data_IF_888845397535
#
_entry.id   IF_888845397535
#
_cell.length_a   1.000
_cell.length_b   1.000
_cell.length_c   1.000
_cell.angle_alpha   90.00
_cell.angle_beta   90.00
_cell.angle_gamma   90.00
#
_symmetry.space_group_name_H-M   'P 1'
#
loop_
_entity.id
_entity.type
_entity.pdbx_description
1 polymer ?
#
# COMPACT_ATOMS: atom_id res chain seq x y z
N UNK A 1 30.22 -16.44 -3.98
CA UNK A 1 29.31 -16.51 -2.89
C UNK A 1 28.09 -15.38 -2.58
N UNK A 2 27.26 -15.55 -3.40
CA UNK A 2 26.29 -14.19 -3.67
C UNK A 2 24.96 -14.86 -3.35
N UNK A 3 24.55 -14.90 -1.87
CA UNK A 3 23.06 -14.89 -1.56
C UNK A 3 22.24 -13.61 -2.06
N UNK A 4 21.22 -13.93 -3.23
CA UNK A 4 19.93 -13.25 -3.65
C UNK A 4 19.17 -13.52 -2.64
N UNK A 5 19.47 -12.03 -2.14
CA UNK A 5 18.42 -11.76 -1.15
C UNK A 5 16.70 -11.02 -1.75
N UNK A 6 16.26 -12.14 -2.53
CA UNK A 6 14.90 -11.76 -2.97
C UNK A 6 13.98 -11.64 -1.52
N UNK A 7 13.46 -10.65 -1.69
CA UNK A 7 12.18 -10.55 -0.77
C UNK A 7 11.02 -11.68 -0.83
N UNK A 8 10.84 -11.98 0.30
CA UNK A 8 9.84 -13.34 0.62
C UNK A 8 8.36 -13.21 -0.12
N UNK A 9 8.27 -13.76 -1.42
CA UNK A 9 6.99 -13.63 -1.88
C UNK A 9 5.77 -13.79 -0.78
N UNK A 10 5.12 -12.86 -0.64
CA UNK A 10 4.09 -13.43 0.47
C UNK A 10 3.44 -14.69 0.53
N UNK A 11 3.34 -15.38 1.61
CA UNK A 11 2.55 -16.71 1.75
C UNK A 11 1.44 -16.78 0.97
N UNK A 12 1.06 -18.16 0.34
CA UNK A 12 -0.10 -17.95 -0.56
C UNK A 12 -1.13 -18.59 0.57
N UNK A 13 -2.39 -18.02 0.24
CA UNK A 13 -3.44 -18.08 1.59
C UNK A 13 -3.87 -19.49 2.18
N UNK A 14 -3.53 -19.73 3.08
CA UNK A 14 -3.82 -21.03 4.14
C UNK A 14 -5.73 -21.50 3.35
N UNK A 15 -6.08 -21.87 2.68
CA UNK A 15 -7.49 -22.27 1.78
C UNK A 15 -8.23 -23.26 3.41
N UNK A 16 -7.47 -23.58 4.37
CA UNK A 16 -7.80 -24.15 5.51
C UNK A 16 -8.39 -23.21 6.76
N UNK A 17 -7.72 -21.85 7.09
CA UNK A 17 -8.10 -21.25 8.02
C UNK A 17 -9.43 -20.91 7.74
N UNK A 18 -9.74 -20.64 8.97
CA UNK A 18 -11.14 -19.93 8.85
C UNK A 18 -11.16 -18.89 8.26
N UNK A 19 -12.51 -18.25 7.74
CA UNK A 19 -11.83 -17.04 7.60
C UNK A 19 -11.81 -16.09 7.93
N UNK A 20 -12.04 -15.67 9.31
CA UNK A 20 -11.81 -14.77 9.81
C UNK A 20 -10.32 -14.61 10.63
N UNK A 21 -10.04 -16.07 10.66
CA UNK A 21 -8.51 -16.18 11.41
C UNK A 21 -7.44 -15.79 10.07
N UNK A 22 -7.72 -15.51 8.76
CA UNK A 22 -6.69 -15.20 8.18
C UNK A 22 -7.33 -13.47 7.95
N UNK A 23 -8.15 -12.91 7.45
CA UNK A 23 -8.88 -11.58 7.65
C UNK A 23 -7.94 -10.85 9.33
N UNK A 24 -8.20 -11.57 10.56
CA UNK A 24 -7.58 -10.66 11.40
C UNK A 24 -5.71 -11.11 11.43
N UNK A 25 -5.13 -11.80 11.23
CA UNK A 25 -3.66 -11.92 10.68
C UNK A 25 -3.30 -10.93 9.39
N UNK A 26 -4.39 -10.62 8.45
CA UNK A 26 -4.08 -9.91 7.20
C UNK A 26 -4.25 -8.27 7.95
N UNK A 27 -5.25 -7.93 8.75
CA UNK A 27 -5.13 -6.83 9.39
C UNK A 27 -4.14 -6.12 10.58
N UNK A 28 -3.85 -7.26 11.47
CA UNK A 28 -2.73 -7.24 12.20
C UNK A 28 -1.70 -6.76 11.97
N UNK A 29 -1.16 -7.44 10.52
CA UNK A 29 0.20 -6.89 9.91
C UNK A 29 -0.38 -6.22 8.81
N UNK A 30 -1.31 -5.62 8.39
CA UNK A 30 -1.33 -3.49 7.75
C UNK A 30 -1.39 -2.69 8.71
N UNK A 31 -1.50 -3.11 10.03
CA UNK A 31 -1.82 -2.19 11.11
C UNK A 31 -0.36 -2.32 11.93
N UNK A 32 0.61 -3.42 11.89
CA UNK A 32 1.70 -3.31 12.51
C UNK A 32 2.69 -2.37 11.29
N UNK A 33 2.47 -3.14 9.86
CA UNK A 33 3.14 -1.75 8.51
C UNK A 33 3.03 -0.50 8.40
N UNK A 34 1.68 -0.30 8.66
CA UNK A 34 1.53 1.28 8.65
C UNK A 34 2.51 2.11 9.86
N UNK A 35 2.71 1.31 10.81
CA UNK A 35 3.08 1.92 12.25
C UNK A 35 4.41 1.76 11.56
N UNK A 36 5.42 0.79 11.41
CA UNK A 36 6.37 0.91 10.73
C UNK A 36 6.54 1.92 9.81
N UNK A 37 6.12 2.31 8.56
CA UNK A 37 5.63 2.94 7.67
C UNK A 37 5.94 4.89 8.31
N UNK A 38 4.78 4.92 9.33
CA UNK A 38 4.81 5.98 10.03
C UNK A 38 6.41 6.61 10.96
N UNK A 39 7.05 5.42 11.40
CA UNK A 39 8.11 6.01 11.78
C UNK A 39 8.98 6.31 11.43
N UNK A 40 9.20 5.49 9.61
CA UNK A 40 10.28 5.72 9.07
C UNK A 40 10.57 7.28 8.15
N UNK A 41 8.78 7.29 8.18
CA UNK A 41 8.49 8.54 6.92
C UNK A 41 8.73 9.93 8.08
N UNK A 42 8.58 9.78 9.26
CA UNK A 42 8.89 10.98 10.19
C UNK A 42 10.56 11.26 10.32
N UNK A 43 11.40 10.50 9.78
CA UNK A 43 12.55 11.10 9.51
C UNK A 43 13.05 11.50 8.32
N UNK A 44 12.54 11.52 7.16
CA UNK A 44 12.74 11.18 5.97
C UNK A 44 12.82 13.43 5.39
N UNK A 45 13.69 13.96 5.42
CA UNK A 45 13.74 15.04 5.21
C UNK A 45 13.86 15.47 3.57
N UNK A 46 13.92 16.79 3.28
CA UNK A 46 13.37 17.24 1.62
C UNK A 46 14.21 16.78 1.20
N UNK A 47 15.84 16.24 1.45
CA UNK A 47 16.83 16.04 0.30
C UNK A 47 16.45 14.99 0.03
N UNK A 48 16.24 13.85 0.68
CA UNK A 48 15.43 12.52 0.99
C UNK A 48 14.63 12.39 -0.17
N UNK A 49 13.50 13.26 -0.06
CA UNK A 49 12.57 13.31 -0.76
C UNK A 49 12.50 13.30 -2.29
N UNK A 50 13.63 14.15 -2.53
CA UNK A 50 14.13 14.68 -3.77
C UNK A 50 14.99 13.28 -4.53
N UNK A 51 15.41 12.47 -4.28
CA UNK A 51 16.85 11.42 -4.19
C UNK A 51 15.84 10.52 -5.29
N UNK A 52 16.31 10.09 -6.47
CA UNK A 52 16.03 8.59 -7.02
C UNK A 52 15.53 7.33 -5.94
N UNK A 53 14.61 6.70 -6.53
CA UNK A 53 13.65 5.17 -5.48
C UNK A 53 14.35 4.50 -6.34
N UNK A 54 14.28 3.03 -5.69
CA UNK A 54 14.20 2.35 -6.59
C UNK A 54 13.57 1.79 -8.20
N UNK A 55 12.51 2.60 -8.03
CA UNK A 55 11.78 2.66 -8.92
C UNK A 55 12.09 3.23 -10.12
N UNK A 56 13.00 2.96 -11.70
CA UNK A 56 12.98 3.79 -12.23
C UNK A 56 12.23 4.87 -12.85
N UNK A 57 13.15 6.44 -13.12
CA UNK A 57 12.04 7.40 -13.27
C UNK A 57 11.38 8.07 -11.72
N UNK A 58 11.44 7.49 -10.71
CA UNK A 58 10.19 7.76 -9.46
C UNK A 58 11.16 8.44 -8.39
N UNK A 59 11.08 9.57 -7.76
CA UNK A 59 11.91 9.99 -6.52
C UNK A 59 11.38 9.10 -5.31
N UNK A 60 11.61 9.22 -4.23
CA UNK A 60 11.37 9.05 -3.34
C UNK A 60 10.29 9.76 -2.66
N UNK A 61 10.42 10.99 -3.19
CA UNK A 61 8.50 11.74 -2.93
C UNK A 61 7.48 11.18 -3.87
N UNK A 62 7.99 10.59 -4.96
CA UNK A 62 6.85 10.17 -6.15
C UNK A 62 6.15 8.53 -5.29
N UNK A 63 7.20 7.90 -4.72
CA UNK A 63 6.48 7.15 -4.29
C UNK A 63 5.59 7.26 -3.23
N UNK A 64 6.63 8.42 -1.94
CA UNK A 64 5.18 8.34 -0.60
C UNK A 64 3.83 9.07 -1.36
N UNK A 65 3.98 10.11 -2.64
CA UNK A 65 2.48 10.26 -2.77
C UNK A 65 2.10 9.25 -3.50
N UNK A 66 2.62 8.33 -4.11
CA UNK A 66 1.62 7.45 -4.70
C UNK A 66 0.80 6.19 -3.57
N UNK A 67 1.44 5.84 -2.82
CA UNK A 67 1.21 5.55 -1.15
C UNK A 67 -0.02 6.25 -0.70
N UNK A 68 0.42 7.46 -0.16
CA UNK A 68 -0.85 8.28 0.48
C UNK A 68 -2.27 8.20 -0.67
N UNK A 69 -2.43 8.50 -2.15
CA UNK A 69 -3.44 8.86 -3.04
C UNK A 69 -4.08 7.15 -3.18
N UNK A 70 -3.05 6.02 -2.93
CA UNK A 70 -3.58 4.41 -2.81
C UNK A 70 -3.93 4.36 -1.37
N UNK A 71 -3.98 4.80 -0.56
CA UNK A 71 -4.64 5.18 0.81
C UNK A 71 -6.23 5.45 0.81
N UNK A 72 -5.90 6.65 0.27
CA UNK A 72 -7.25 7.35 -0.37
C UNK A 72 -7.92 6.55 -1.05
N UNK A 73 -7.51 5.70 -1.71
CA UNK A 73 -8.87 5.04 -3.08
C UNK A 73 -8.91 4.20 -2.50
N UNK A 74 -8.53 3.63 -1.32
CA UNK A 74 -8.89 2.55 -0.70
C UNK A 74 -10.17 3.01 0.63
N UNK A 75 -9.79 4.66 1.15
CA UNK A 75 -10.58 4.80 2.31
C UNK A 75 -12.00 4.93 1.46
N UNK A 76 -12.00 5.31 0.67
CA UNK A 76 -13.39 5.40 -0.29
C UNK A 76 -14.43 4.94 -0.95
N UNK A 77 -13.54 3.31 -0.96
CA UNK A 77 -14.17 2.37 -1.37
C UNK A 77 -14.19 1.22 0.04
N UNK A 78 -13.98 1.42 1.42
CA UNK A 78 -14.48 1.22 2.42
C UNK A 78 -16.06 2.13 3.01
N UNK A 79 -15.75 3.39 2.97
CA UNK A 79 -16.64 4.31 3.36
C UNK A 79 -18.08 3.97 2.43
N UNK A 80 -17.79 3.72 0.69
CA UNK A 80 -19.42 3.19 -0.08
C UNK A 80 -19.44 1.77 0.87
N UNK A 81 -18.48 1.07 1.32
CA UNK A 81 -18.93 -0.40 1.43
C UNK A 81 -19.82 -0.56 2.80
N UNK A 82 -19.42 0.53 3.47
CA UNK A 82 -20.17 0.74 5.44
C UNK A 82 -21.36 1.49 4.73
N UNK A 83 -21.87 2.26 3.82
CA UNK A 83 -23.18 2.22 2.99
C UNK A 83 -24.31 1.28 2.29
N UNK A 84 -23.04 0.23 2.13
CA UNK A 84 -23.88 -0.28 0.75
C UNK A 84 -23.83 0.22 -0.23
N UNK A 85 -23.13 0.85 -0.52
CA UNK A 85 -22.88 1.19 -1.97
C UNK A 85 -21.55 0.85 -2.88
N UNK A 86 -21.63 0.64 -4.02
CA UNK A 86 -20.21 0.77 -5.03
C UNK A 86 -19.66 1.88 -4.99
N UNK A 87 -18.37 1.89 -5.09
CA UNK A 87 -17.55 2.96 -5.36
C UNK A 87 -16.46 2.78 -6.31
N UNK A 88 -16.38 3.41 -7.50
CA UNK A 88 -14.76 3.09 -7.95
C UNK A 88 -13.33 3.83 -7.57
N UNK A 89 -12.71 2.70 -7.20
CA UNK A 89 -11.49 3.12 -6.44
C UNK A 89 -10.71 4.27 -6.74
N UNK A 90 -10.88 4.48 -7.91
CA UNK A 90 -10.24 5.78 -8.74
C UNK A 90 -11.31 6.83 -8.99
N UNK A 91 -11.66 7.75 -9.57
CA UNK A 91 -12.43 8.75 -10.13
C UNK A 91 -12.25 8.01 -11.54
N UNK A 92 -13.29 8.05 -12.12
CA UNK A 92 -13.40 7.35 -13.53
C UNK A 92 -13.03 6.27 -13.93
N UNK A 93 -12.58 5.51 -13.05
CA UNK A 93 -12.40 3.80 -12.63
C UNK A 93 -10.67 4.03 -13.69
N UNK A 94 -10.39 3.23 -14.22
CA UNK A 94 -9.20 2.47 -14.92
C UNK A 94 -8.56 3.86 -15.39
N UNK A 95 -9.27 4.31 -16.17
CA UNK A 95 -9.07 5.95 -16.89
C UNK A 95 -8.71 6.76 -16.14
N UNK A 96 -9.30 7.12 -15.00
CA UNK A 96 -8.40 7.96 -13.83
C UNK A 96 -7.40 7.59 -13.39
N UNK A 97 -7.24 5.64 -13.08
CA UNK A 97 -5.23 5.56 -12.71
C UNK A 97 -4.80 5.95 -13.55
N UNK A 98 -4.86 5.92 -14.95
CA UNK A 98 -3.99 6.26 -15.56
C UNK A 98 -3.71 7.70 -16.09
N UNK A 99 -4.29 8.58 -15.54
CA UNK A 99 -4.11 10.13 -15.70
C UNK A 99 -3.44 10.23 -14.18
N UNK A 100 -2.90 9.49 -13.29
CA UNK A 100 -2.35 9.87 -12.11
C UNK A 100 -0.96 9.50 -12.49
#
# INVERSE_FOLDING_TARGET
MTTSDAPDAPDAPDRTAAPGAELRRDLDGAVDAHRRLLQRVASIDDETVRRPSLLPGWTVGHVLAHLARNADSHVRMLVAGERGEVADQYAGGAAGREAE
#
